data_IF_610880977188
#
_entry.id   IF_610880977188
#
_cell.length_a   1.000
_cell.length_b   1.000
_cell.length_c   1.000
_cell.angle_alpha   90.00
_cell.angle_beta   90.00
_cell.angle_gamma   90.00
#
_symmetry.space_group_name_H-M   'P 1'
#
loop_
_entity.id
_entity.type
_entity.pdbx_description
1 polymer ?
#
# COMPACT_ATOMS: atom_id res chain seq x y z
N UNK A 1 5.15 -4.58 78.92
CA UNK A 1 5.90 -4.89 78.03
C UNK A 1 5.07 -5.42 76.99
N UNK A 2 5.40 -4.05 75.94
CA UNK A 2 4.21 -4.38 74.86
C UNK A 2 5.33 -4.43 73.66
N UNK A 3 4.43 -5.49 72.70
CA UNK A 3 4.93 -6.02 71.86
C UNK A 3 5.49 -4.88 69.89
N UNK A 4 6.73 -5.55 70.13
CA UNK A 4 7.28 -4.48 68.75
C UNK A 4 7.24 -5.28 67.55
N UNK A 5 6.42 -4.64 66.62
CA UNK A 5 5.90 -5.02 65.31
C UNK A 5 6.84 -4.81 64.16
N UNK A 6 7.22 -5.55 63.52
CA UNK A 6 8.35 -5.61 62.70
C UNK A 6 7.78 -5.48 61.45
N UNK A 7 7.60 -4.52 60.83
CA UNK A 7 6.93 -3.86 59.32
C UNK A 7 8.04 -4.46 58.52
N UNK A 8 7.58 -5.34 57.62
CA UNK A 8 8.67 -6.02 56.47
C UNK A 8 7.98 -5.30 55.71
N UNK A 9 8.96 -4.68 54.37
CA UNK A 9 9.33 -3.98 53.98
C UNK A 9 9.18 -4.72 52.32
N UNK A 10 7.83 -5.32 51.89
CA UNK A 10 7.62 -5.92 50.39
C UNK A 10 8.42 -4.66 49.65
N UNK A 11 9.38 -4.97 49.42
CA UNK A 11 10.69 -4.26 48.11
C UNK A 11 9.58 -4.99 46.51
N UNK A 12 8.70 -4.02 45.81
CA UNK A 12 8.04 -4.01 45.04
C UNK A 12 9.44 -3.80 43.78
N UNK A 13 9.98 -5.19 43.38
CA UNK A 13 10.74 -4.65 42.03
C UNK A 13 9.43 -4.36 40.97
N UNK A 14 10.43 -3.07 41.08
CA UNK A 14 9.98 -2.46 39.45
C UNK A 14 10.45 -2.92 38.29
N UNK A 15 9.70 -3.50 37.43
CA UNK A 15 10.41 -4.33 36.22
C UNK A 15 10.49 -2.79 35.29
N UNK A 16 11.89 -2.38 34.94
CA UNK A 16 11.77 -1.83 33.54
C UNK A 16 11.54 -2.34 32.23
N UNK A 17 10.83 -1.60 31.35
CA UNK A 17 10.61 -2.46 30.20
C UNK A 17 11.72 -2.91 29.55
N UNK A 18 11.64 -4.05 29.23
CA UNK A 18 12.72 -4.84 28.65
C UNK A 18 13.37 -3.91 27.91
N UNK A 19 14.26 -3.22 27.15
CA UNK A 19 15.00 -2.80 26.05
C UNK A 19 14.17 -3.71 24.91
N UNK A 20 13.67 -2.99 24.21
CA UNK A 20 13.34 -3.65 23.31
C UNK A 20 14.47 -3.73 21.96
N UNK A 21 15.04 -4.83 21.17
CA UNK A 21 15.61 -5.04 19.96
C UNK A 21 16.12 -3.71 19.50
N UNK A 22 17.37 -2.95 19.39
CA UNK A 22 17.49 -2.09 18.83
C UNK A 22 16.81 -1.94 16.87
N UNK A 23 17.16 -3.00 16.69
CA UNK A 23 16.32 -3.59 14.97
C UNK A 23 14.71 -3.69 15.33
N UNK A 24 14.25 -4.46 16.23
CA UNK A 24 12.76 -4.31 16.76
C UNK A 24 12.15 -2.58 16.59
N UNK A 25 12.96 -1.96 17.26
CA UNK A 25 12.44 -0.83 17.56
C UNK A 25 12.66 0.23 16.14
N UNK A 26 13.85 -0.03 15.41
CA UNK A 26 13.72 0.52 14.02
C UNK A 26 12.39 0.11 13.45
N UNK A 27 12.14 -0.96 13.18
CA UNK A 27 10.90 -1.27 12.28
C UNK A 27 9.72 -0.81 12.94
N UNK A 28 9.27 -0.57 14.18
CA UNK A 28 8.31 -0.10 14.73
C UNK A 28 7.84 1.63 14.67
N UNK A 29 9.37 2.24 14.35
CA UNK A 29 9.31 3.63 14.30
C UNK A 29 8.74 4.19 12.86
N UNK A 30 9.41 2.99 11.70
CA UNK A 30 9.14 3.10 10.58
C UNK A 30 7.36 3.00 10.63
N UNK A 31 7.08 1.87 11.08
CA UNK A 31 5.12 1.49 11.36
C UNK A 31 4.71 3.13 11.87
N UNK A 32 4.89 3.21 13.13
CA UNK A 32 4.36 4.75 13.33
C UNK A 32 4.58 5.72 12.45
N UNK A 33 5.66 6.34 11.66
CA UNK A 33 5.75 6.73 11.21
C UNK A 33 4.80 6.73 9.66
N UNK A 34 4.19 5.63 9.37
CA UNK A 34 3.68 5.03 8.13
C UNK A 34 2.50 5.15 8.88
N UNK A 35 1.62 4.78 9.82
CA UNK A 35 0.57 4.92 10.32
C UNK A 35 -0.17 6.24 10.39
N UNK A 36 0.78 7.50 10.60
CA UNK A 36 0.34 8.72 11.12
C UNK A 36 0.33 9.17 9.68
N UNK A 37 1.10 8.44 8.37
CA UNK A 37 1.29 9.25 7.09
C UNK A 37 0.24 8.52 6.43
N UNK A 38 -0.51 7.90 6.59
CA UNK A 38 -1.41 6.78 5.37
C UNK A 38 -2.75 7.45 5.33
N UNK A 39 -2.90 8.66 6.32
CA UNK A 39 -4.41 9.15 6.39
C UNK A 39 -3.98 10.67 5.06
N UNK A 40 -3.03 11.16 5.79
CA UNK A 40 -2.15 12.58 4.98
C UNK A 40 -1.42 12.80 4.25
N UNK A 41 -0.72 12.24 3.73
CA UNK A 41 0.33 12.41 2.74
C UNK A 41 -0.10 11.64 1.35
N UNK A 42 0.36 12.04 0.13
CA UNK A 42 0.68 11.47 -1.24
C UNK A 42 0.75 9.97 -1.03
N UNK A 43 0.47 9.24 -2.39
CA UNK A 43 0.62 7.68 -2.09
C UNK A 43 2.24 7.62 -2.40
N UNK A 44 2.60 8.41 -3.21
CA UNK A 44 4.41 8.43 -3.77
C UNK A 44 5.07 8.37 -2.30
N UNK A 45 4.71 9.37 -1.15
CA UNK A 45 5.26 9.26 -0.04
C UNK A 45 4.78 8.16 0.74
N UNK A 46 3.75 7.25 0.71
CA UNK A 46 3.50 6.38 1.69
C UNK A 46 4.56 5.07 0.94
N UNK A 47 4.95 4.85 -0.39
CA UNK A 47 5.89 4.03 -0.93
C UNK A 47 7.11 4.35 -0.66
N UNK A 48 7.67 5.32 -0.29
CA UNK A 48 8.69 5.86 0.08
C UNK A 48 9.18 5.14 1.45
N UNK A 49 7.98 5.70 2.48
CA UNK A 49 7.92 5.47 3.94
C UNK A 49 7.86 4.15 3.64
N UNK A 50 7.16 2.88 3.14
CA UNK A 50 7.52 1.43 2.36
C UNK A 50 8.64 0.75 2.34
N UNK A 51 9.17 1.75 1.55
CA UNK A 51 10.39 1.44 1.02
C UNK A 51 11.47 1.31 2.16
N UNK A 52 11.75 2.26 2.75
CA UNK A 52 12.58 2.83 3.98
C UNK A 52 12.19 1.47 5.10
N UNK A 53 10.91 1.17 5.34
CA UNK A 53 10.45 0.02 6.82
C UNK A 53 10.95 -1.14 6.03
N UNK A 54 10.95 -1.49 4.82
CA UNK A 54 11.28 -2.22 4.24
C UNK A 54 12.77 -2.96 4.18
N UNK A 55 13.58 -1.85 4.35
CA UNK A 55 15.31 -1.64 4.90
C UNK A 55 15.11 -2.14 6.06
N UNK A 56 14.54 -1.77 6.88
CA UNK A 56 14.54 -1.92 8.46
C UNK A 56 14.16 -3.66 8.50
N UNK A 57 13.15 -4.02 8.17
CA UNK A 57 12.71 -5.40 7.86
C UNK A 57 14.01 -6.16 7.58
N UNK A 58 14.89 -5.98 6.93
CA UNK A 58 15.86 -6.86 6.10
C UNK A 58 16.36 -7.16 7.35
N UNK A 59 17.47 -6.09 7.95
CA UNK A 59 18.03 -6.27 9.07
C UNK A 59 17.70 -6.67 10.40
N UNK A 60 16.38 -6.82 10.79
CA UNK A 60 16.01 -7.12 11.36
C UNK A 60 15.23 -9.11 10.81
N UNK A 61 15.14 -9.89 10.18
CA UNK A 61 15.09 -10.60 9.81
C UNK A 61 16.56 -11.29 9.93
N UNK A 62 17.19 -10.76 10.11
CA UNK A 62 18.69 -11.68 10.16
C UNK A 62 18.59 -12.28 11.56
N UNK A 63 17.64 -11.28 12.72
CA UNK A 63 17.80 -12.01 14.15
C UNK A 63 16.59 -13.14 14.28
N UNK A 64 15.81 -13.13 13.66
CA UNK A 64 14.85 -14.01 13.79
C UNK A 64 14.89 -15.52 13.77
N UNK A 65 14.30 -16.72 14.65
CA UNK A 65 14.66 -17.68 14.95
C UNK A 65 14.13 -18.78 14.07
N UNK A 66 14.15 -19.73 12.59
CA UNK A 66 14.17 -19.67 11.45
C UNK A 66 12.55 -20.37 11.83
N UNK A 67 11.88 -20.50 13.08
CA UNK A 67 10.94 -21.56 13.18
C UNK A 67 9.56 -20.78 12.70
N UNK A 68 9.15 -19.61 12.18
CA UNK A 68 7.84 -19.02 11.79
C UNK A 68 8.44 -18.67 10.30
N UNK A 69 9.27 -19.29 9.56
CA UNK A 69 9.94 -18.62 8.31
C UNK A 69 9.25 -19.21 7.07
N UNK A 70 8.73 -19.97 7.13
CA UNK A 70 7.84 -21.00 6.37
C UNK A 70 6.51 -20.04 5.64
N UNK A 71 6.29 -19.54 6.84
CA UNK A 71 4.53 -18.89 6.44
C UNK A 71 4.94 -17.37 6.60
N UNK A 72 5.52 -16.35 7.10
CA UNK A 72 6.67 -15.34 6.74
C UNK A 72 6.54 -15.35 5.36
N UNK A 73 7.42 -16.37 4.65
CA UNK A 73 7.65 -16.63 2.79
C UNK A 73 6.66 -16.96 2.52
N UNK A 74 5.39 -18.08 2.55
CA UNK A 74 4.16 -17.91 2.19
C UNK A 74 3.73 -16.46 2.01
N UNK A 75 3.45 -15.24 3.40
CA UNK A 75 2.97 -14.45 3.36
C UNK A 75 3.87 -13.15 2.15
N UNK A 76 5.02 -13.13 2.03
CA UNK A 76 5.72 -12.91 0.86
C UNK A 76 5.25 -12.84 -0.11
N UNK A 77 4.96 -14.06 -0.75
CA UNK A 77 4.50 -14.41 -2.04
C UNK A 77 3.56 -13.59 -2.38
N UNK A 78 2.42 -13.79 -1.40
CA UNK A 78 0.98 -12.60 -1.53
C UNK A 78 1.03 -11.67 -1.82
N UNK A 79 2.14 -11.04 -0.95
CA UNK A 79 2.57 -9.03 -1.04
C UNK A 79 3.44 -9.07 -2.41
N UNK A 80 3.73 -9.89 -3.13
CA UNK A 80 4.43 -9.69 -4.14
C UNK A 80 3.62 -9.95 -5.48
N UNK A 81 2.37 -10.61 -5.60
CA UNK A 81 1.37 -11.08 -6.13
C UNK A 81 0.82 -9.99 -6.31
N UNK A 82 0.18 -9.55 -5.52
CA UNK A 82 -0.57 -8.03 -5.02
C UNK A 82 0.31 -6.93 -5.76
N UNK A 83 1.20 -6.51 -5.02
CA UNK A 83 2.24 -5.91 -5.83
C UNK A 83 2.84 -5.64 -7.24
N UNK A 84 2.40 -6.97 -7.75
CA UNK A 84 2.73 -6.94 -9.08
C UNK A 84 1.29 -7.20 -9.90
N UNK A 85 0.41 -7.30 -9.28
CA UNK A 85 -0.89 -7.11 -10.16
C UNK A 85 -1.20 -5.22 -9.53
N UNK A 86 -0.44 -4.88 -8.91
CA UNK A 86 -0.57 -3.12 -8.68
C UNK A 86 0.10 -2.65 -10.23
N UNK A 87 0.86 -2.63 -10.10
CA UNK A 87 1.92 -2.47 -11.35
C UNK A 87 1.59 -2.79 -12.68
N UNK A 88 0.91 -3.69 -12.71
CA UNK A 88 0.04 -4.37 -14.12
C UNK A 88 -0.63 -3.27 -14.40
N UNK A 89 -1.47 -3.09 -13.76
CA UNK A 89 -3.53 -2.57 -13.52
C UNK A 89 -2.57 -0.78 -13.41
N UNK A 90 -1.64 -0.14 -13.08
CA UNK A 90 -0.79 1.19 -13.10
C UNK A 90 -0.53 1.20 -14.77
N UNK A 91 0.33 0.14 -14.71
CA UNK A 91 0.71 0.38 -16.83
C UNK A 91 -0.17 0.01 -17.64
N UNK A 92 -1.48 -0.48 -17.40
CA UNK A 92 -2.29 -0.32 -18.54
C UNK A 92 -3.19 0.43 -18.72
N UNK A 93 -3.19 1.29 -17.41
CA UNK A 93 -4.02 2.61 -17.44
C UNK A 93 -3.70 3.44 -17.77
N UNK A 94 -1.99 3.65 -17.41
CA UNK A 94 -1.25 4.18 -18.52
C UNK A 94 -0.89 4.56 -19.68
N UNK A 95 -1.11 3.63 -20.28
CA UNK A 95 -0.65 2.92 -21.74
C UNK A 95 -2.48 3.72 -22.57
N UNK A 96 -3.58 3.01 -21.57
CA UNK A 96 -4.60 3.69 -22.57
C UNK A 96 -4.85 4.87 -22.20
N UNK A 97 -4.21 5.66 -21.08
CA UNK A 97 -4.33 6.84 -20.95
C UNK A 97 -3.64 7.91 -22.39
N UNK A 98 -2.15 7.05 -22.64
CA UNK A 98 -1.56 7.59 -23.81
C UNK A 98 -1.92 7.37 -25.10
N UNK A 99 -2.50 5.74 -25.11
CA UNK A 99 -3.93 6.59 -25.97
C UNK A 99 -4.71 7.02 -26.65
N UNK A 100 -5.42 7.22 -25.66
CA UNK A 100 -6.87 8.45 -25.97
C UNK A 100 -6.24 9.57 -26.12
N UNK A 101 -4.63 9.91 -25.20
CA UNK A 101 -4.41 11.07 -25.43
C UNK A 101 -3.74 11.33 -27.06
N UNK A 102 -3.02 10.53 -27.39
CA UNK A 102 -2.86 10.35 -28.89
C UNK A 102 -3.22 10.22 -29.93
N UNK A 103 -4.88 9.39 -30.02
CA UNK A 103 -6.48 9.74 -30.82
C UNK A 103 -6.62 11.05 -30.90
N UNK A 104 -6.81 11.83 -29.36
CA UNK A 104 -7.35 13.22 -29.69
C UNK A 104 -6.10 13.71 -30.22
N UNK A 105 -4.83 14.04 -30.38
CA UNK A 105 -4.37 14.75 -31.41
C UNK A 105 -4.33 14.05 -32.82
N UNK A 106 -4.51 13.36 -32.98
CA UNK A 106 -4.90 12.53 -34.55
C UNK A 106 -6.35 13.01 -34.71
N UNK A 107 -7.35 13.63 -33.65
CA UNK A 107 -8.68 14.00 -34.43
C UNK A 107 -9.02 12.21 -34.89
N UNK A 108 -8.96 11.24 -33.76
CA UNK A 108 -9.25 10.06 -33.98
C UNK A 108 -10.34 10.15 -32.45
N UNK A 109 -11.33 8.95 -32.42
CA UNK A 109 -12.34 9.33 -31.38
C UNK A 109 -12.10 7.76 -30.94
N UNK A 110 -11.19 7.05 -29.89
CA UNK A 110 -10.88 5.80 -29.14
C UNK A 110 -11.62 5.94 -28.08
N UNK A 111 -12.55 6.48 -27.34
CA UNK A 111 -13.19 7.32 -26.34
C UNK A 111 -13.72 5.75 -25.53
N UNK A 112 -14.22 4.85 -26.34
CA UNK A 112 -14.82 3.39 -26.17
C UNK A 112 -13.79 2.72 -26.02
N UNK A 113 -12.63 2.73 -26.49
CA UNK A 113 -11.61 1.56 -26.42
C UNK A 113 -11.04 1.99 -24.94
N UNK A 114 -10.59 3.08 -24.46
CA UNK A 114 -10.31 3.77 -23.61
C UNK A 114 -11.10 3.24 -22.33
N UNK A 115 -12.63 3.59 -22.51
CA UNK A 115 -13.67 2.81 -21.29
C UNK A 115 -13.63 1.57 -21.16
N UNK A 116 -13.71 0.57 -21.72
CA UNK A 116 -13.48 -0.69 -22.24
C UNK A 116 -12.21 -1.04 -21.67
N UNK A 117 -10.66 -0.34 -21.74
CA UNK A 117 -9.64 -0.77 -21.22
C UNK A 117 -9.88 -0.49 -19.49
N UNK A 118 -10.29 0.54 -19.12
CA UNK A 118 -10.87 0.87 -17.87
C UNK A 118 -11.43 0.40 -16.94
N UNK A 119 -12.81 -0.43 -17.55
CA UNK A 119 -13.61 -1.08 -17.26
C UNK A 119 -12.86 -2.38 -17.15
N UNK A 120 -12.33 -3.19 -17.67
CA UNK A 120 -11.45 -4.23 -17.18
C UNK A 120 -10.43 -4.37 -16.40
N UNK A 121 -9.60 -3.42 -15.92
CA UNK A 121 -8.60 -2.68 -15.27
C UNK A 121 -9.79 -2.78 -13.67
N UNK A 122 -10.70 -1.96 -13.64
CA UNK A 122 -11.49 -2.12 -12.06
C UNK A 122 -12.04 -3.45 -11.91
N UNK A 123 -12.15 -3.93 -12.80
CA UNK A 123 -12.86 -5.64 -12.79
C UNK A 123 -11.29 -6.62 -12.13
N UNK A 124 -10.07 -6.17 -12.52
CA UNK A 124 -8.75 -6.70 -11.79
C UNK A 124 -9.16 -6.17 -10.23
N UNK A 125 -8.83 -4.87 -10.47
CA UNK A 125 -8.76 -4.24 -8.64
C UNK A 125 -9.81 -4.78 -7.94
N UNK A 126 -10.93 -4.62 -8.64
CA UNK A 126 -12.01 -5.41 -7.30
C UNK A 126 -11.64 -6.80 -6.98
N UNK A 127 -11.50 -7.37 -7.77
CA UNK A 127 -10.87 -8.90 -7.51
C UNK A 127 -9.82 -8.87 -7.07
N UNK A 128 -8.64 -7.84 -7.03
CA UNK A 128 -7.81 -8.35 -6.42
C UNK A 128 -8.44 -7.48 -4.56
N UNK A 129 -8.63 -6.56 -4.45
CA UNK A 129 -9.39 -5.90 -2.84
C UNK A 129 -10.50 -6.97 -2.26
N UNK A 130 -11.22 -8.07 -3.14
CA UNK A 130 -12.09 -8.80 -2.46
C UNK A 130 -10.97 -10.20 -2.15
N UNK A 131 -9.91 -10.72 -3.01
CA UNK A 131 -8.95 -11.66 -2.25
C UNK A 131 -8.07 -10.96 -1.19
N UNK A 132 -7.36 -9.72 -1.13
CA UNK A 132 -7.04 -9.05 0.46
C UNK A 132 -7.96 -9.13 1.01
N UNK A 133 -9.74 -9.43 1.08
CA UNK A 133 -10.20 -9.21 2.34
C UNK A 133 -10.19 -10.81 2.84
N UNK A 134 -10.38 -11.58 2.15
CA UNK A 134 -9.91 -13.02 2.54
C UNK A 134 -8.68 -13.55 3.36
N UNK A 135 -7.79 -12.86 2.82
CA UNK A 135 -6.79 -13.35 3.25
C UNK A 135 -6.05 -13.04 4.22
N UNK A 136 -6.66 -11.84 5.00
CA UNK A 136 -6.44 -10.99 6.28
C UNK A 136 -7.05 -11.42 7.10
N UNK A 137 -8.35 -12.79 6.82
CA UNK A 137 -8.66 -13.36 8.44
C UNK A 137 -7.86 -14.35 8.50
N UNK A 138 -7.23 -15.14 8.12
CA UNK A 138 -6.01 -16.30 8.14
C UNK A 138 -4.70 -15.66 9.21
N UNK A 139 -5.36 -15.73 10.58
CA UNK A 139 -4.41 -15.46 11.08
C UNK A 139 -3.75 -16.93 11.77
N UNK A 140 -2.23 -16.53 11.45
CA UNK A 140 -0.96 -17.77 11.91
C UNK A 140 -0.46 -16.92 13.18
N UNK A 141 -0.62 -17.40 14.41
CA UNK A 141 -0.14 -17.30 16.22
C UNK A 141 1.48 -17.56 15.81
N UNK A 142 2.29 -18.22 15.03
CA UNK A 142 3.23 -17.69 14.71
C UNK A 142 4.66 -17.21 13.89
N UNK A 143 3.56 -16.07 13.83
CA UNK A 143 4.38 -15.03 12.86
C UNK A 143 4.50 -13.98 14.04
N UNK A 144 5.74 -13.75 13.86
CA UNK A 144 6.33 -12.42 14.89
C UNK A 144 4.73 -11.53 14.77
N UNK A 145 4.71 -10.45 15.77
CA UNK A 145 3.48 -9.60 15.89
C UNK A 145 3.85 -8.37 14.80
N UNK A 146 5.87 -8.06 15.16
CA UNK A 146 5.65 -7.19 14.29
C UNK A 146 5.79 -7.27 13.06
N UNK A 147 6.03 -8.52 12.89
CA UNK A 147 5.78 -8.82 11.22
C UNK A 147 4.19 -8.73 10.54
N UNK A 148 3.56 -9.22 11.63
CA UNK A 148 2.33 -9.02 11.08
C UNK A 148 1.98 -8.16 10.88
N UNK A 149 2.29 -6.50 11.64
CA UNK A 149 1.86 -5.49 11.78
C UNK A 149 2.79 -4.94 10.22
N UNK A 150 3.73 -5.32 9.92
CA UNK A 150 4.64 -5.01 8.51
C UNK A 150 3.21 -5.54 7.33
N UNK A 151 3.27 -6.70 7.90
CA UNK A 151 2.09 -6.87 6.57
C UNK A 151 0.92 -6.25 6.60
N UNK A 152 0.27 -6.34 7.60
CA UNK A 152 -1.17 -5.52 7.69
C UNK A 152 -0.68 -3.77 7.31
N UNK A 153 0.21 -2.88 7.16
CA UNK A 153 0.46 -1.61 7.14
C UNK A 153 0.72 -1.83 5.44
N UNK A 154 1.57 -2.42 5.21
CA UNK A 154 1.75 -2.92 3.81
C UNK A 154 0.78 -3.20 2.81
N UNK A 155 -0.34 -4.34 3.09
CA UNK A 155 -1.64 -4.25 2.90
C UNK A 155 -2.94 -2.87 2.65
N UNK A 156 -2.54 -2.24 3.98
CA UNK A 156 -3.31 -1.14 3.86
C UNK A 156 -3.17 0.12 2.86
N UNK A 157 -1.54 -0.10 2.96
CA UNK A 157 -0.71 0.85 1.30
C UNK A 157 -1.18 0.18 0.36
N UNK A 158 -1.21 -0.71 -0.02
CA UNK A 158 -1.74 -1.25 -1.18
C UNK A 158 -3.48 -1.37 -1.66
N UNK A 159 -4.07 -1.58 -0.64
CA UNK A 159 -5.63 -1.31 -0.64
C UNK A 159 -6.03 0.16 -0.55
N UNK A 160 -5.09 1.03 -0.70
CA UNK A 160 -5.28 2.45 -0.74
C UNK A 160 -5.10 2.94 -2.16
N UNK A 161 -4.06 2.44 -2.75
CA UNK A 161 -3.58 2.80 -4.02
C UNK A 161 -4.44 2.40 -5.18
N UNK A 162 -5.26 0.78 -4.96
CA UNK A 162 -6.21 -0.17 -5.68
C UNK A 162 -7.28 1.14 -5.16
N UNK A 163 -7.82 1.38 -4.50
CA UNK A 163 -9.31 1.80 -4.43
C UNK A 163 -8.98 2.96 -4.94
N UNK A 164 -7.65 3.69 -4.92
CA UNK A 164 -7.43 4.98 -5.40
C UNK A 164 -7.88 4.76 -7.09
N UNK A 165 -7.14 3.69 -7.41
CA UNK A 165 -6.94 3.23 -9.25
C UNK A 165 -8.53 3.08 -9.82
N UNK A 166 -9.28 2.51 -8.53
CA UNK A 166 -10.40 2.18 -8.89
C UNK A 166 -11.54 3.22 -9.46
N UNK A 167 -11.26 4.20 -8.88
CA UNK A 167 -12.12 5.92 -8.51
C UNK A 167 -13.65 5.27 -7.94
N UNK A 168 -13.85 5.76 -7.29
CA UNK A 168 -15.17 5.44 -6.82
C UNK A 168 -16.24 5.43 -7.54
N UNK A 169 -16.84 4.50 -7.59
CA UNK A 169 -18.24 4.11 -7.87
C UNK A 169 -18.83 5.35 -7.58
N UNK A 170 -19.68 6.08 -8.54
CA UNK A 170 -20.43 7.21 -7.76
C UNK A 170 -21.88 6.05 -6.79
N UNK A 171 -21.78 6.56 -5.84
CA UNK A 171 -22.77 5.75 -4.68
C UNK A 171 -23.35 7.37 -4.52
N UNK A 172 -24.65 7.22 -5.16
CA UNK A 172 -25.48 8.10 -5.60
C UNK A 172 -24.95 8.87 -4.11
N UNK A 173 -25.02 10.36 -4.30
CA UNK A 173 -24.85 11.30 -3.97
C UNK A 173 -25.13 11.85 -2.44
N UNK A 174 -24.83 10.75 -1.24
CA UNK A 174 -25.30 10.48 0.60
C UNK A 174 -23.59 10.50 0.96
N UNK A 175 -23.03 11.16 1.20
CA UNK A 175 -22.37 11.16 2.27
C UNK A 175 -21.12 12.67 2.31
N UNK A 176 -21.98 13.43 2.03
CA UNK A 176 -20.67 14.58 2.53
C UNK A 176 -19.89 14.53 3.83
N UNK A 177 -18.42 14.24 3.92
CA UNK A 177 -17.47 14.80 4.89
C UNK A 177 -16.38 14.29 3.81
N UNK A 178 -16.16 16.11 3.54
CA UNK A 178 -14.60 15.88 3.01
C UNK A 178 -13.48 16.34 4.09
N UNK A 179 -12.63 14.99 4.06
CA UNK A 179 -11.57 15.48 4.53
C UNK A 179 -10.64 15.44 3.80
N UNK A 180 -10.21 16.55 3.32
CA UNK A 180 -9.22 17.33 2.45
C UNK A 180 -7.92 16.33 2.83
N UNK A 181 -7.25 15.10 2.60
CA UNK A 181 -6.24 14.78 2.37
C UNK A 181 -5.77 14.72 0.85
N UNK A 182 -4.45 14.57 1.04
CA UNK A 182 -3.45 14.74 -0.98
C UNK A 182 -3.86 13.51 -0.88
N UNK A 183 -3.99 12.71 -0.39
CA UNK A 183 -4.80 10.85 -1.58
C UNK A 183 -5.99 11.43 -2.36
N UNK A 184 -6.49 12.87 -2.98
CA UNK A 184 -7.33 13.06 -3.73
C UNK A 184 -6.66 13.31 -4.94
N UNK A 185 -5.05 13.78 -5.34
CA UNK A 185 -5.63 14.47 -6.43
C UNK A 185 -5.65 14.07 -7.83
N UNK A 186 -5.23 12.07 -8.18
CA UNK A 186 -4.78 11.58 -8.62
C UNK A 186 -6.91 11.03 -9.26
N UNK A 187 -7.15 10.71 -8.00
CA UNK A 187 -8.69 9.61 -8.06
C UNK A 187 -9.78 11.10 -8.83
N UNK A 188 -9.15 12.64 -8.91
CA UNK A 188 -9.92 13.72 -9.05
C UNK A 188 -9.49 13.26 -10.70
N UNK A 189 -8.19 13.39 -10.90
CA UNK A 189 -7.63 13.01 -12.95
C UNK A 189 -8.76 12.15 -13.24
N UNK A 190 -8.62 10.62 -12.99
CA UNK A 190 -9.40 9.73 -13.33
C UNK A 190 -10.40 10.32 -13.26
N UNK A 191 -11.44 10.60 -12.61
CA UNK A 191 -12.67 10.92 -12.28
C UNK A 191 -13.22 11.88 -13.35
N UNK A 192 -11.99 13.24 -13.23
CA UNK A 192 -12.10 14.01 -14.26
C UNK A 192 -11.95 13.56 -15.54
N UNK A 193 -11.20 12.64 -16.29
CA UNK A 193 -11.15 12.10 -17.53
C UNK A 193 -12.28 11.33 -17.68
N UNK A 194 -12.73 10.22 -17.06
CA UNK A 194 -14.59 9.41 -17.45
C UNK A 194 -15.30 10.25 -17.14
N UNK A 195 -15.35 11.03 -16.44
CA UNK A 195 -16.46 12.51 -16.41
C UNK A 195 -16.75 13.06 -18.05
N UNK A 196 -15.33 13.76 -18.11
CA UNK A 196 -15.38 14.37 -19.44
C UNK A 196 -15.56 13.46 -20.92
N UNK A 197 -15.36 12.31 -20.87
CA UNK A 197 -15.65 11.64 -21.84
C UNK A 197 -17.49 10.72 -21.88
N UNK A 198 -17.80 10.86 -20.67
CA UNK A 198 -19.25 10.77 -20.57
C UNK A 198 -20.43 11.86 -20.55
N UNK A 199 -19.67 12.90 -20.74
CA UNK A 199 -20.54 13.89 -21.30
C UNK A 199 -20.73 14.59 -22.98
N UNK A 200 -19.37 14.00 -23.50
CA UNK A 200 -19.14 14.29 -24.64
C UNK A 200 -18.65 15.82 -25.25
N UNK A 201 -18.99 16.57 -24.07
CA UNK A 201 -19.16 18.05 -23.74
C UNK A 201 -18.00 18.84 -23.58
N UNK A 202 -16.51 18.19 -23.02
CA UNK A 202 -15.53 19.11 -22.81
C UNK A 202 -14.47 19.61 -23.66
N UNK A 203 -13.95 19.74 -24.11
CA UNK A 203 -13.36 20.79 -24.69
C UNK A 203 -11.90 19.43 -24.75
N UNK A 204 -11.70 19.46 -25.98
CA UNK A 204 -10.60 18.33 -26.10
C UNK A 204 -9.16 18.55 -25.51
N UNK A 205 -9.04 20.21 -24.89
CA UNK A 205 -8.07 20.63 -24.48
C UNK A 205 -7.81 20.34 -22.46
N UNK A 206 -9.15 20.51 -22.28
CA UNK A 206 -8.97 19.86 -20.47
C UNK A 206 -9.24 18.56 -20.27
N UNK A 207 -9.53 17.59 -21.25
CA UNK A 207 -9.62 15.89 -21.50
C UNK A 207 -8.00 16.08 -21.16
N UNK A 208 -7.13 16.48 -22.57
CA UNK A 208 -5.75 16.52 -22.85
C UNK A 208 -4.64 16.67 -21.15
N UNK A 209 -5.05 17.23 -20.75
CA UNK A 209 -4.30 18.15 -19.60
C UNK A 209 -4.61 17.38 -18.59
N UNK A 210 -5.64 16.81 -17.70
CA UNK A 210 -5.90 15.50 -16.78
C UNK A 210 -5.35 14.43 -17.52
N UNK A 211 -5.14 13.96 -18.72
CA UNK A 211 -4.46 12.65 -19.06
C UNK A 211 -3.51 12.98 -18.79
N UNK A 212 -2.42 14.39 -19.65
CA UNK A 212 -1.05 14.07 -19.03
C UNK A 212 -0.76 14.27 -17.42
N UNK A 213 -1.61 14.86 -16.48
CA UNK A 213 -1.46 14.65 -15.40
C UNK A 213 -2.02 13.16 -14.75
N UNK A 214 -2.57 12.86 -15.34
CA UNK A 214 -2.83 11.28 -14.80
C UNK A 214 -1.99 10.50 -14.82
N UNK A 215 -0.85 10.22 -16.29
CA UNK A 215 0.14 9.71 -16.93
C UNK A 215 1.29 10.60 -15.94
N UNK A 216 1.93 11.21 -15.71
CA UNK A 216 3.01 11.97 -14.49
C UNK A 216 2.66 11.20 -13.36
N UNK A 217 1.37 11.44 -12.45
CA UNK A 217 0.93 10.68 -11.33
C UNK A 217 1.45 8.97 -11.78
N UNK A 218 0.55 8.05 -12.81
CA UNK A 218 0.80 7.19 -12.73
C UNK A 218 2.50 6.29 -13.11
N UNK A 219 3.56 7.21 -13.52
CA UNK A 219 4.26 7.03 -13.61
C UNK A 219 5.38 7.23 -12.46
N UNK A 220 5.04 8.08 -11.63
CA UNK A 220 5.42 8.25 -10.06
C UNK A 220 5.07 7.04 -9.33
N UNK A 221 3.87 6.65 -9.25
CA UNK A 221 3.45 5.70 -8.93
C UNK A 221 3.57 4.40 -9.54
N UNK A 222 4.35 3.73 -10.27
CA UNK A 222 5.15 3.01 -11.53
C UNK A 222 6.49 2.93 -10.18
N UNK A 223 7.00 4.33 -10.42
CA UNK A 223 8.50 3.77 -9.61
C UNK A 223 8.89 3.38 -8.49
N UNK A 224 7.50 4.05 -7.91
CA UNK A 224 7.54 3.81 -6.31
C UNK A 224 6.99 2.35 -5.80
N UNK A 225 6.59 1.96 -6.76
CA UNK A 225 5.97 0.41 -6.54
C UNK A 225 7.09 -0.04 -6.88
N UNK A 226 7.86 -0.11 -8.20
CA UNK A 226 9.32 -0.92 -8.50
C UNK A 226 9.79 -1.43 -7.33
N UNK A 227 10.04 -0.08 -6.64
CA UNK A 227 11.31 0.40 -5.59
C UNK A 227 10.75 -0.65 -4.38
N UNK A 228 9.26 -0.60 -4.00
CA UNK A 228 8.75 -1.62 -3.04
C UNK A 228 8.85 -3.17 -3.38
N UNK A 229 8.77 -2.88 -4.95
CA UNK A 229 8.69 -4.52 -5.47
C UNK A 229 10.11 -4.88 -5.26
N UNK A 230 11.19 -4.39 -5.57
CA UNK A 230 12.59 -4.80 -5.20
C UNK A 230 12.79 -5.20 -3.82
N UNK A 231 12.91 -3.93 -3.04
CA UNK A 231 12.56 -4.56 -1.43
C UNK A 231 12.06 -5.79 -0.94
N UNK A 232 10.85 -5.97 -1.24
CA UNK A 232 10.21 -7.26 -1.47
C UNK A 232 10.75 -8.63 -1.72
N UNK A 233 11.16 -8.61 -2.97
CA UNK A 233 11.95 -10.05 -3.55
C UNK A 233 13.43 -9.70 -2.56
N UNK A 234 14.05 -8.77 -2.20
CA UNK A 234 15.13 -8.90 -1.53
C UNK A 234 14.93 -9.38 0.08
N UNK A 235 13.78 -9.14 0.80
CA UNK A 235 13.78 -9.77 1.32
C UNK A 235 13.29 -11.47 1.60
N UNK A 236 12.33 -11.48 0.39
CA UNK A 236 12.09 -12.99 0.18
C UNK A 236 13.41 -13.54 0.52
N UNK A 237 14.22 -13.22 -0.60
CA UNK A 237 15.87 -13.79 -0.99
C UNK A 237 16.28 -13.84 0.57
N UNK A 238 16.43 -12.96 1.33
CA UNK A 238 17.20 -13.10 2.83
C UNK A 238 16.61 -14.37 3.57
N UNK A 239 14.76 -14.17 3.58
CA UNK A 239 13.96 -15.28 4.13
C UNK A 239 14.98 -16.58 3.84
N UNK A 240 14.65 -16.75 2.02
CA UNK A 240 14.86 -18.11 1.68
C UNK A 240 16.56 -18.42 2.16
N UNK A 241 17.75 -17.92 2.56
CA UNK A 241 18.96 -17.84 2.44
C UNK A 241 18.94 -18.11 4.25
N UNK A 242 17.96 -17.71 4.94
CA UNK A 242 18.45 -17.86 6.39
C UNK A 242 17.80 -19.40 6.87
N UNK A 243 16.62 -19.92 5.75
CA UNK A 243 16.37 -21.58 5.77
C UNK A 243 16.84 -22.26 5.38
N UNK A 244 18.15 -21.56 4.63
CA UNK A 244 19.15 -23.23 3.86
C UNK A 244 19.88 -22.91 4.55
N UNK A 245 20.35 -22.23 5.72
CA UNK A 245 21.53 -22.08 6.53
C UNK A 245 21.62 -23.29 7.70
#
# INVERSE_FOLDING_TARGET
MSPSNKIAYHARSISLPTRSNPLTAAVEEQLSKLRSSVLTSSISNNLVALKDLYECVEDFLSTEDGKCLDAVLDRSVMLLDVCGTIKDVSSQMKQSSQDLQSSIRRQSNEFDAYMTSRKKVCKVIQKCLSDLKKNTNKNNDLINDVLKEVEATTLAVFESILSFLSAPKQRSLVSKLATKSATQQVVNEVTKVDAALKSKVIEAKEVQKSLADLEMNLQELEDGLESVFRCLIKNRVSLLNILNQ
#
